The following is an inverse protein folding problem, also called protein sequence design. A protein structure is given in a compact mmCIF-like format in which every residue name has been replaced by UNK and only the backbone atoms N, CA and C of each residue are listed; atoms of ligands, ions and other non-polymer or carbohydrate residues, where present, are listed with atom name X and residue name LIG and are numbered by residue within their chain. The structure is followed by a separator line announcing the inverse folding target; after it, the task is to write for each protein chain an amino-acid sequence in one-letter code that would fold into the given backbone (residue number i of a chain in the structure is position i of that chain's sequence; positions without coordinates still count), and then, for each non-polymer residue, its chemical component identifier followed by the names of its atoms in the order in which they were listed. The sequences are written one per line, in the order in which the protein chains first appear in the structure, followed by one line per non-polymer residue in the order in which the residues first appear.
data_IF_311781741544
#
_entry.id   IF_311781741544
#
_cell.length_a   1.000
_cell.length_b   1.000
_cell.length_c   1.000
_cell.angle_alpha   90.00
_cell.angle_beta   90.00
_cell.angle_gamma   90.00
#
_symmetry.space_group_name_H-M   'P 1'
#
loop_
_entity.id
_entity.type
_entity.pdbx_description
1 polymer ?
#
# COMPACT_ATOMS: atom_id res chain seq x y z
N UNK A 1 -25.14 9.69 -17.44
CA UNK A 1 -23.50 9.75 -17.54
C UNK A 1 -22.76 8.70 -16.67
N UNK A 2 -22.53 7.72 -16.29
CA UNK A 2 -22.19 7.00 -15.47
C UNK A 2 -20.31 7.14 -15.20
N UNK A 3 -20.02 7.41 -14.35
CA UNK A 3 -18.43 7.80 -14.10
C UNK A 3 -17.91 6.39 -13.75
N UNK A 4 -16.87 6.18 -14.55
CA UNK A 4 -16.69 4.69 -14.03
C UNK A 4 -15.23 4.87 -12.88
N UNK A 5 -15.12 4.42 -11.94
CA UNK A 5 -13.49 4.77 -11.52
C UNK A 5 -12.44 4.75 -11.39
N UNK A 6 -11.99 5.88 -12.38
CA UNK A 6 -10.83 5.61 -13.04
C UNK A 6 -9.48 5.01 -12.28
N UNK A 7 -9.13 3.76 -12.69
CA UNK A 7 -8.54 2.83 -11.78
C UNK A 7 -7.07 3.64 -12.02
N UNK A 8 -6.31 3.40 -10.65
CA UNK A 8 -4.74 4.46 -10.94
C UNK A 8 -4.03 3.43 -11.34
N UNK A 9 -3.74 3.80 -13.04
CA UNK A 9 -2.42 2.33 -13.20
C UNK A 9 -1.17 3.03 -12.47
N UNK A 10 -0.64 2.41 -11.72
CA UNK A 10 1.09 2.35 -10.90
C UNK A 10 1.06 1.33 -12.45
N UNK A 11 2.27 1.90 -12.79
CA UNK A 11 3.31 1.74 -14.05
C UNK A 11 3.17 0.34 -14.29
N UNK A 12 2.60 0.02 -15.37
CA UNK A 12 2.12 -1.41 -16.03
C UNK A 12 3.00 -2.93 -15.34
N UNK A 13 4.68 -2.38 -15.37
CA UNK A 13 5.51 -3.21 -15.00
C UNK A 13 5.76 -3.37 -13.48
N UNK A 14 5.26 -3.01 -12.39
CA UNK A 14 5.22 -2.60 -11.04
C UNK A 14 4.59 -4.14 -10.70
N UNK A 15 3.21 -4.14 -11.30
CA UNK A 15 1.72 -4.89 -11.23
C UNK A 15 1.71 -6.13 -12.02
N UNK A 16 2.68 -6.05 -13.12
CA UNK A 16 2.89 -7.34 -13.78
C UNK A 16 3.63 -7.96 -13.13
N UNK A 17 4.75 -7.56 -12.28
CA UNK A 17 6.35 -8.05 -11.54
C UNK A 17 5.07 -8.91 -10.06
N UNK A 18 4.40 -8.55 -10.05
CA UNK A 18 3.44 -8.79 -8.50
C UNK A 18 2.60 -10.27 -9.61
N UNK A 19 2.22 -10.28 -10.21
CA UNK A 19 1.57 -10.94 -10.97
C UNK A 19 2.50 -12.30 -11.41
N UNK A 20 3.33 -11.96 -11.45
CA UNK A 20 4.10 -12.91 -12.10
C UNK A 20 5.09 -13.93 -11.18
N UNK A 21 4.85 -13.13 -9.87
CA UNK A 21 5.45 -14.22 -8.82
C UNK A 21 4.36 -14.99 -8.54
N UNK A 22 3.06 -14.34 -8.11
CA UNK A 22 1.98 -15.01 -7.81
C UNK A 22 1.40 -16.07 -8.80
N UNK A 23 1.83 -16.22 -9.98
CA UNK A 23 1.71 -17.38 -10.81
C UNK A 23 2.98 -18.64 -10.28
N UNK A 24 3.75 -18.19 -10.51
CA UNK A 24 5.04 -19.25 -10.20
C UNK A 24 4.67 -20.12 -8.40
N UNK A 25 4.16 -19.56 -7.70
CA UNK A 25 3.79 -19.84 -5.86
C UNK A 25 2.45 -20.86 -5.99
N UNK A 26 1.72 -20.66 -7.23
CA UNK A 26 0.36 -21.53 -7.02
C UNK A 26 1.05 -23.16 -7.05
N UNK A 27 1.38 -23.70 -5.87
CA UNK A 27 0.53 -25.15 -5.72
C UNK A 27 -0.75 -24.52 -4.65
N UNK A 28 -1.95 -25.06 -5.17
CA UNK A 28 -3.40 -24.61 -5.01
C UNK A 28 -3.97 -24.64 -3.48
N UNK A 29 -3.66 -23.48 -3.03
CA UNK A 29 -5.15 -23.18 -1.76
C UNK A 29 -6.19 -22.31 -2.72
N UNK A 30 -6.85 -22.51 -3.60
CA UNK A 30 -8.23 -21.72 -4.40
C UNK A 30 -9.03 -21.51 -3.30
N UNK A 31 -8.41 -19.77 -2.65
CA UNK A 31 -9.06 -19.01 -2.24
C UNK A 31 -10.51 -19.17 -3.00
N UNK A 32 -11.61 -19.19 -2.60
CA UNK A 32 -12.86 -19.31 -3.29
C UNK A 32 -13.24 -17.55 -2.92
N UNK A 33 -12.61 -16.65 -3.27
CA UNK A 33 -13.95 -15.42 -3.35
C UNK A 33 -14.24 -15.42 -4.66
N UNK A 34 -15.63 -15.68 -4.34
CA UNK A 34 -16.23 -16.47 -5.42
C UNK A 34 -17.21 -15.42 -5.72
N UNK A 35 -17.40 -13.83 -5.22
CA UNK A 35 -18.04 -12.85 -4.86
C UNK A 35 -17.44 -11.57 -5.24
N UNK A 36 -17.48 -10.65 -5.78
CA UNK A 36 -16.99 -9.17 -5.33
C UNK A 36 -17.04 -8.67 -4.21
N UNK A 37 -16.33 -8.16 -3.14
CA UNK A 37 -16.49 -8.12 -1.77
C UNK A 37 -17.91 -6.68 -2.45
N UNK A 38 -19.19 -6.77 -1.20
CA UNK A 38 -19.73 -5.17 -1.70
C UNK A 38 -19.27 -4.27 -1.31
N UNK A 39 -19.48 -3.24 -2.36
CA UNK A 39 -19.20 -1.75 -1.91
C UNK A 39 -20.55 -0.93 -1.45
N UNK A 40 -19.62 -0.22 -0.52
CA UNK A 40 -20.50 0.63 0.04
C UNK A 40 -19.76 2.06 0.55
N UNK A 41 -21.34 2.47 0.59
CA UNK A 41 -21.01 4.38 0.71
C UNK A 41 -21.38 4.81 2.04
N UNK A 42 -20.82 5.14 2.75
CA UNK A 42 -20.43 5.96 4.28
C UNK A 42 -21.89 6.73 4.34
N UNK A 43 -22.33 7.35 3.33
CA UNK A 43 -23.61 8.07 3.58
C UNK A 43 -24.95 7.48 3.41
N UNK A 44 -24.67 6.38 3.08
CA UNK A 44 -25.81 5.37 2.35
C UNK A 44 -26.22 4.33 3.54
N UNK A 45 -25.26 4.33 4.58
CA UNK A 45 -25.04 2.84 5.86
C UNK A 45 -25.45 3.47 6.85
N UNK A 46 -25.91 3.23 8.10
CA UNK A 46 -25.64 3.54 9.53
C UNK A 46 -24.92 2.57 10.14
N UNK A 47 -24.05 3.35 11.08
CA UNK A 47 -23.11 1.94 12.14
C UNK A 47 -23.69 0.92 12.31
N UNK A 48 -25.32 0.26 12.74
CA UNK A 48 -25.73 -0.40 13.50
C UNK A 48 -26.06 -1.31 12.43
N UNK A 49 -26.33 -1.01 11.05
CA UNK A 49 -26.51 -1.86 10.15
C UNK A 49 -25.02 -2.30 9.56
N UNK A 50 -24.04 -1.72 9.46
CA UNK A 50 -23.00 -1.73 8.96
C UNK A 50 -22.40 -3.11 10.30
N UNK A 51 -22.12 -3.20 11.55
CA UNK A 51 -22.03 -3.68 12.44
C UNK A 51 -22.68 -4.95 12.48
N UNK A 52 -24.17 -5.11 12.10
CA UNK A 52 -24.78 -6.71 12.57
C UNK A 52 -24.62 -7.23 10.89
N UNK A 53 -24.15 -6.66 9.80
CA UNK A 53 -24.14 -7.07 8.44
C UNK A 53 -22.87 -7.61 8.26
N UNK A 54 -21.72 -6.91 8.59
CA UNK A 54 -20.28 -6.86 7.87
C UNK A 54 -19.08 -7.50 9.64
N UNK A 55 -19.59 -6.01 10.55
CA UNK A 55 -18.53 -6.67 11.42
C UNK A 55 -18.79 -7.73 12.08
N UNK A 56 -20.15 -8.25 12.96
CA UNK A 56 -20.28 -9.10 13.83
C UNK A 56 -20.07 -10.71 12.31
N UNK A 57 -20.52 -10.57 11.77
CA UNK A 57 -20.64 -11.77 10.47
C UNK A 57 -19.11 -11.88 9.83
N UNK A 58 -18.36 -10.99 10.56
CA UNK A 58 -16.57 -10.90 9.81
C UNK A 58 -16.43 -10.80 8.23
N UNK A 59 -17.50 -10.07 7.15
CA UNK A 59 -17.51 -9.84 5.77
C UNK A 59 -16.67 -8.70 5.77
N UNK A 60 -15.96 -8.84 5.08
CA UNK A 60 -15.12 -7.92 4.16
C UNK A 60 -16.21 -7.19 3.27
N UNK A 61 -16.13 -5.70 3.30
CA UNK A 61 -16.14 -5.01 2.15
C UNK A 61 -15.30 -3.70 1.38
N UNK A 62 -15.98 -3.02 0.48
CA UNK A 62 -15.10 -2.06 0.30
C UNK A 62 -15.90 -0.32 0.52
N UNK A 63 -15.23 0.75 1.47
CA UNK A 63 -15.62 1.70 1.24
C UNK A 63 -15.53 2.55 -0.24
N UNK A 64 -16.10 3.01 -0.79
CA UNK A 64 -16.15 3.92 -1.81
C UNK A 64 -15.36 5.53 -1.23
N UNK A 65 -14.95 6.30 -2.32
CA UNK A 65 -14.08 7.13 -1.78
C UNK A 65 -14.81 8.52 -0.65
N UNK A 66 -16.10 8.36 -0.31
CA UNK A 66 -17.11 9.59 -0.26
C UNK A 66 -16.30 9.23 1.92
N UNK A 67 -15.96 8.27 2.12
CA UNK A 67 -15.69 8.21 3.16
C UNK A 67 -14.50 9.37 3.51
N UNK A 68 -14.05 9.38 2.70
CA UNK A 68 -12.34 10.03 2.84
C UNK A 68 -12.47 11.32 2.18
N UNK A 69 -13.49 11.79 1.37
CA UNK A 69 -13.25 12.78 0.47
C UNK A 69 -12.74 14.18 1.17
N UNK A 70 -13.00 14.07 2.60
CA UNK A 70 -12.66 15.63 3.58
C UNK A 70 -11.18 15.37 3.77
N UNK A 71 -10.54 14.06 3.57
CA UNK A 71 -8.91 13.75 4.17
C UNK A 71 -8.08 14.56 3.27
N UNK A 72 -7.60 15.26 4.24
CA UNK A 72 -6.47 16.54 3.68
C UNK A 72 -4.84 15.17 2.79
N UNK A 73 -4.94 14.22 3.13
CA UNK A 73 -4.23 13.23 2.08
C UNK A 73 -4.66 12.96 0.59
N UNK A 74 -5.46 13.09 0.89
CA UNK A 74 -6.27 12.90 -1.00
C UNK A 74 -5.92 13.95 -1.84
N UNK A 75 -5.71 15.22 -1.04
CA UNK A 75 -5.02 16.74 -1.67
C UNK A 75 -3.88 16.59 -2.05
N UNK A 76 -3.45 16.81 -1.04
CA UNK A 76 -2.12 17.20 -0.26
C UNK A 76 -0.86 16.14 -0.94
N UNK A 77 -0.76 14.85 -1.15
CA UNK A 77 -0.11 13.64 -1.07
C UNK A 77 -0.36 13.70 -2.57
N UNK A 78 -0.85 14.03 -3.04
CA UNK A 78 -0.88 14.08 -4.65
C UNK A 78 -0.97 14.65 -5.48
N UNK A 79 0.33 14.61 -6.36
CA UNK A 79 0.45 15.71 -7.54
C UNK A 79 -0.93 15.56 -8.67
N UNK A 80 -2.15 16.60 -8.61
CA UNK A 80 -2.61 16.20 -9.65
C UNK A 80 -2.54 17.09 -10.87
N UNK A 81 -1.54 17.67 -10.90
CA UNK A 81 -0.79 18.72 -12.28
C UNK A 81 -1.03 17.19 -13.75
N UNK A 82 -0.32 16.37 -12.94
CA UNK A 82 -0.12 15.35 -14.30
C UNK A 82 -1.65 14.85 -14.61
N UNK A 83 -1.40 14.22 -16.21
CA UNK A 83 -2.40 13.35 -16.74
C UNK A 83 -2.83 11.87 -15.83
N UNK A 84 -2.48 11.47 -15.22
CA UNK A 84 -1.91 10.56 -13.86
C UNK A 84 -1.29 10.65 -12.67
N UNK A 85 -2.74 11.11 -12.05
CA UNK A 85 -2.14 11.46 -10.66
C UNK A 85 -0.71 10.68 -9.96
N UNK A 86 -0.10 11.40 -9.62
CA UNK A 86 1.17 10.46 -8.62
C UNK A 86 1.28 11.31 -7.26
N UNK A 87 2.23 10.43 -6.29
CA UNK A 87 2.88 10.34 -5.14
C UNK A 87 3.33 12.03 -5.24
N UNK A 88 2.88 13.13 -4.55
CA UNK A 88 3.27 14.35 -3.92
C UNK A 88 4.64 14.09 -3.11
N UNK A 89 5.65 13.62 -4.11
CA UNK A 89 7.07 13.45 -3.02
C UNK A 89 7.59 14.98 -2.28
N UNK A 90 7.25 16.06 -3.04
CA UNK A 90 7.49 17.25 -2.78
C UNK A 90 7.09 17.25 -1.46
N UNK A 91 5.63 17.47 -1.78
CA UNK A 91 5.03 17.86 -0.07
C UNK A 91 4.90 16.86 1.05
N UNK A 92 5.23 15.39 0.57
CA UNK A 92 5.59 14.46 1.57
C UNK A 92 7.26 14.85 2.63
N UNK A 93 8.18 15.17 1.87
CA UNK A 93 9.70 15.25 1.73
C UNK A 93 9.65 16.66 2.81
N UNK A 94 8.68 17.91 2.32
CA UNK A 94 8.40 19.04 2.81
C UNK A 94 8.11 18.92 4.49
N UNK A 95 6.99 18.20 4.51
CA UNK A 95 5.76 18.29 5.42
C UNK A 95 7.01 16.58 6.52
N UNK A 96 7.44 15.85 6.12
CA UNK A 96 7.40 14.98 6.78
C UNK A 96 8.81 13.93 7.30
N UNK A 97 9.94 14.62 6.12
CA UNK A 97 10.67 14.40 5.66
C UNK A 97 11.65 13.83 6.62
N UNK A 98 11.99 14.69 7.67
CA UNK A 98 13.00 14.24 8.78
C UNK A 98 11.83 12.89 10.20
N UNK A 99 10.91 12.95 9.54
CA UNK A 99 9.91 11.94 10.35
C UNK A 99 10.77 10.19 9.86
N UNK A 100 11.30 9.35 11.19
CA UNK A 100 11.53 8.26 10.71
C UNK A 100 10.77 7.12 10.64
N UNK A 101 10.75 6.35 9.92
CA UNK A 101 10.27 5.67 9.02
C UNK A 101 10.89 4.34 8.83
N UNK A 102 9.66 2.74 9.29
CA UNK A 102 9.93 1.55 9.48
C UNK A 102 10.31 0.94 7.67
N UNK A 103 11.45 0.52 7.16
CA UNK A 103 11.04 0.17 5.59
C UNK A 103 11.67 -1.14 5.72
N UNK A 104 10.63 -1.59 5.05
CA UNK A 104 11.18 -3.29 5.04
C UNK A 104 11.52 -3.71 3.49
N UNK A 105 12.52 -4.38 3.18
CA UNK A 105 13.09 -5.14 1.70
C UNK A 105 12.00 -6.26 1.62
N UNK A 106 11.24 -6.50 0.63
CA UNK A 106 10.71 -7.51 -0.27
C UNK A 106 11.40 -8.77 -0.62
N UNK A 107 12.83 -8.31 -0.89
CA UNK A 107 13.26 -9.50 -1.64
C UNK A 107 14.10 -10.98 -0.55
N UNK A 108 13.31 -10.62 0.66
CA UNK A 108 13.99 -11.74 1.87
C UNK A 108 12.30 -12.67 2.14
N UNK A 109 11.53 -12.75 1.00
CA UNK A 109 10.40 -13.70 0.81
C UNK A 109 11.27 -14.89 -0.04
N UNK A 110 11.99 -15.57 0.48
CA UNK A 110 12.52 -16.78 -0.76
C UNK A 110 11.56 -17.93 -0.29
N UNK A 111 11.17 -18.86 -0.92
CA UNK A 111 10.30 -20.12 -0.40
C UNK A 111 10.63 -20.53 0.03
N UNK A 112 11.57 -20.88 0.85
CA UNK A 112 12.36 -21.51 1.76
C UNK A 112 12.19 -21.53 3.15
N UNK A 113 11.72 -19.94 3.37
CA UNK A 113 11.19 -19.32 4.68
C UNK A 113 9.72 -20.11 4.93
N UNK A 114 9.34 -20.22 5.96
CA UNK A 114 8.33 -20.51 6.72
C UNK A 114 7.47 -18.91 7.31
N UNK A 115 6.45 -18.93 7.18
CA UNK A 115 5.74 -17.58 7.30
C UNK A 115 6.05 -17.52 8.83
N UNK A 116 6.07 -18.20 9.65
CA UNK A 116 6.67 -17.59 10.85
C UNK A 116 7.89 -16.76 10.90
N UNK A 117 9.25 -17.38 9.86
CA UNK A 117 10.72 -17.07 10.08
C UNK A 117 10.08 -15.83 9.06
N UNK A 118 9.96 -15.83 8.10
CA UNK A 118 9.34 -14.31 7.35
C UNK A 118 8.66 -13.10 8.03
N UNK A 119 7.95 -13.91 9.51
CA UNK A 119 7.45 -12.67 10.51
C UNK A 119 8.27 -12.04 11.28
N UNK A 120 9.14 -13.33 11.88
CA UNK A 120 10.70 -12.75 12.57
C UNK A 120 11.54 -12.07 12.12
N UNK A 121 11.87 -12.29 10.28
CA UNK A 121 12.58 -11.49 9.98
C UNK A 121 12.21 -9.92 9.34
N UNK A 122 10.73 -9.74 9.39
CA UNK A 122 10.25 -8.37 9.10
C UNK A 122 10.56 -7.39 10.61
N UNK A 123 10.77 -8.39 11.34
CA UNK A 123 10.75 -7.53 12.54
C UNK A 123 12.25 -7.11 13.05
N UNK A 124 13.24 -8.29 12.37
CA UNK A 124 14.59 -7.59 12.60
C UNK A 124 15.40 -7.03 11.23
N UNK A 125 14.42 -6.81 10.60
CA UNK A 125 14.93 -6.43 9.22
C UNK A 125 14.53 -4.68 8.72
N UNK A 126 13.76 -4.10 10.05
CA UNK A 126 13.15 -2.76 9.85
C UNK A 126 14.09 -1.60 10.11
N UNK A 127 14.61 -1.20 8.54
CA UNK A 127 15.60 -0.67 8.57
C UNK A 127 14.67 1.08 9.02
N UNK A 128 15.05 1.63 10.31
CA UNK A 128 15.08 2.62 10.48
C UNK A 128 15.51 3.99 9.96
N UNK A 129 15.32 4.91 8.61
CA UNK A 129 15.61 5.88 8.11
C UNK A 129 14.78 7.22 7.70
N UNK A 130 14.88 8.60 7.53
CA UNK A 130 14.30 9.56 7.46
C UNK A 130 13.67 9.19 5.92
N UNK A 131 12.36 9.93 6.24
CA UNK A 131 11.70 9.64 5.11
C UNK A 131 12.16 10.27 4.25
N UNK A 132 12.97 11.38 4.08
CA UNK A 132 13.88 11.93 2.41
C UNK A 132 14.61 11.11 2.38
N UNK A 133 15.37 10.06 3.22
CA UNK A 133 16.17 9.01 2.48
C UNK A 133 15.44 8.05 1.62
N UNK A 134 13.98 8.01 2.12
CA UNK A 134 13.23 7.03 1.95
C UNK A 134 12.56 7.38 0.25
N UNK A 135 12.00 8.44 0.45
CA UNK A 135 12.09 9.32 -1.21
C UNK A 135 12.92 9.11 -2.07
N UNK A 136 13.96 9.93 -1.63
CA UNK A 136 14.90 9.63 -2.67
C UNK A 136 15.39 8.38 -3.21
N UNK A 137 15.40 7.48 -2.64
CA UNK A 137 15.23 6.06 -3.11
C UNK A 137 14.14 5.65 -4.11
N UNK A 138 12.86 6.34 -3.94
CA UNK A 138 11.97 5.68 -4.98
C UNK A 138 11.78 6.73 -6.03
N UNK A 139 12.74 8.21 -5.84
CA UNK A 139 12.99 9.40 -6.88
C UNK A 139 14.02 8.01 -7.78
N UNK A 140 15.24 8.01 -7.59
CA UNK A 140 16.21 6.80 -7.98
C UNK A 140 15.65 6.28 -8.91
N UNK A 141 14.58 5.02 -8.07
CA UNK A 141 13.95 4.17 -8.45
C UNK A 141 13.18 3.82 -9.61
N UNK A 142 12.42 5.09 -9.75
CA UNK A 142 11.41 5.43 -10.82
C UNK A 142 12.26 5.79 -12.14
N UNK A 143 13.46 6.80 -11.46
CA UNK A 143 13.94 7.34 -12.59
C UNK A 143 15.21 6.57 -13.52
N UNK A 144 15.20 5.22 -12.87
CA UNK A 144 16.14 4.44 -13.52
C UNK A 144 15.24 2.92 -14.00
N UNK A 145 13.88 3.50 -14.27
CA UNK A 145 13.18 2.67 -14.95
C UNK A 145 12.99 1.29 -13.99
N UNK A 146 12.77 1.13 -12.62
CA UNK A 146 12.30 -0.09 -11.84
C UNK A 146 13.66 -1.19 -12.32
N UNK A 147 14.80 -0.58 -11.84
CA UNK A 147 15.93 -1.62 -12.24
C UNK A 147 15.87 -2.80 -10.89
N UNK A 148 16.28 -4.40 -12.09
CA UNK A 148 15.80 -5.36 -10.79
C UNK A 148 17.44 -5.16 -10.11
N UNK A 149 18.19 -4.77 -9.93
CA UNK A 149 19.06 -4.76 -9.29
C UNK A 149 18.93 -3.90 -7.99
N UNK A 150 18.09 -2.67 -7.80
CA UNK A 150 17.49 -2.16 -6.58
C UNK A 150 16.56 -3.03 -6.23
N UNK A 151 16.66 -3.01 -4.58
CA UNK A 151 15.46 -3.68 -3.55
C UNK A 151 14.15 -3.26 -3.69
N UNK A 152 13.07 -4.06 -3.73
CA UNK A 152 11.98 -3.36 -3.90
C UNK A 152 11.47 -3.50 -2.20
N UNK A 153 11.14 -2.19 -1.85
CA UNK A 153 11.73 -1.45 -0.17
C UNK A 153 9.75 -1.19 -0.50
N UNK A 154 9.65 -1.12 1.14
CA UNK A 154 8.17 -0.66 1.37
C UNK A 154 7.90 0.19 2.65
N UNK A 155 7.36 0.74 3.24
CA UNK A 155 7.31 2.01 4.14
C UNK A 155 6.24 0.59 4.95
N UNK A 156 6.77 0.58 6.45
CA UNK A 156 5.95 -0.09 7.44
C UNK A 156 6.05 0.49 8.18
N UNK A 157 4.83 1.09 8.41
CA UNK A 157 4.47 1.85 9.62
C UNK A 157 3.61 2.10 10.97
N UNK A 158 4.12 0.50 11.35
CA UNK A 158 3.64 -0.11 12.31
C UNK A 158 4.61 0.41 14.10
N UNK A 159 5.48 0.85 13.93
CA UNK A 159 6.23 1.41 14.72
C UNK A 159 6.85 2.62 14.44
N UNK A 160 6.54 3.93 15.25
CA UNK A 160 7.42 4.98 14.62
C UNK A 160 8.89 4.77 14.98
N UNK A 161 9.98 4.94 14.14
CA UNK A 161 11.40 4.30 14.41
C UNK A 161 12.28 5.92 15.20
N UNK A 162 11.87 6.38 16.64
CA UNK A 162 11.81 6.89 16.99
C UNK A 162 11.69 6.94 18.73
N UNK A 163 12.73 6.51 19.38
CA UNK A 163 12.21 6.85 20.78
C UNK A 163 11.34 8.11 21.53
N UNK A 164 10.33 7.09 22.97
CA UNK A 164 9.75 8.01 23.76
C UNK A 164 9.48 9.74 23.08
N UNK A 165 8.31 9.72 23.32
CA UNK A 165 7.68 10.90 23.28
C UNK A 165 8.34 11.41 24.71
#
# INVERSE_FOLDING_TARGET
MTDQPQRIELGNNVFLRFEEQRKKNSQTQTCRITEPFPVLNANDIDYGTFYEQFLITNRPCLFISSLTDDWNCRNDWIDKTEVFPRINFDFLERTYGKSNVGVVDCERFTPEFTPQQTYNMNKDSENCMPLTEFISYWKDYINNGYPDSMKLQYLKVDKFCGSGL
#
